data_IF_943639388128
#
_entry.id   IF_943639388128
#
_cell.length_a   1.000
_cell.length_b   1.000
_cell.length_c   1.000
_cell.angle_alpha   90.00
_cell.angle_beta   90.00
_cell.angle_gamma   90.00
#
_symmetry.space_group_name_H-M   'P 1'
#
loop_
_entity.id
_entity.type
_entity.pdbx_description
1 polymer ?
#
# COMPACT_ATOMS: atom_id res chain seq x y z
N UNK A 1 19.08 -0.57 2.53
CA UNK A 1 17.90 0.09 2.24
C UNK A 1 17.37 -0.58 0.93
N UNK A 2 16.24 -0.61 1.10
CA UNK A 2 15.52 -1.45 -0.37
C UNK A 2 14.31 -0.57 -0.69
N UNK A 3 14.47 0.15 -1.94
CA UNK A 3 13.15 0.82 -2.49
C UNK A 3 12.11 0.57 -3.65
N UNK A 4 11.02 -0.02 -3.27
CA UNK A 4 10.30 -0.32 -4.45
C UNK A 4 10.44 1.04 -4.79
N UNK A 5 10.14 1.18 -6.49
CA UNK A 5 9.58 2.27 -7.61
C UNK A 5 8.65 1.43 -8.15
N UNK A 6 6.95 2.02 -8.09
CA UNK A 6 5.95 1.85 -9.14
C UNK A 6 5.70 2.73 -9.52
N UNK A 7 5.25 3.22 -10.64
CA UNK A 7 5.18 4.12 -11.37
C UNK A 7 3.62 3.92 -12.22
N UNK A 8 2.50 4.76 -12.20
CA UNK A 8 1.35 4.65 -12.74
C UNK A 8 1.45 6.40 -13.62
N UNK A 9 -0.02 6.43 -14.50
CA UNK A 9 -0.30 7.42 -15.20
C UNK A 9 -2.10 7.33 -15.24
N UNK A 10 -2.75 8.43 -15.04
CA UNK A 10 -3.93 8.68 -15.08
C UNK A 10 -4.03 9.61 -16.33
N UNK A 11 -5.00 8.94 -17.09
CA UNK A 11 -5.68 10.03 -18.13
C UNK A 11 -6.02 11.42 -17.60
N UNK A 12 -5.56 12.60 -18.29
CA UNK A 12 -6.48 13.51 -17.88
C UNK A 12 -7.61 14.01 -19.11
N UNK A 13 -8.60 12.63 -19.44
CA UNK A 13 -9.41 12.98 -20.39
C UNK A 13 -10.53 13.79 -20.06
N UNK A 14 -10.83 13.94 -19.31
CA UNK A 14 -11.96 14.97 -18.90
C UNK A 14 -11.26 16.39 -18.28
N UNK A 15 -11.77 17.15 -18.79
CA UNK A 15 -12.25 18.83 -18.91
C UNK A 15 -12.61 18.78 -17.31
N UNK A 16 -11.46 18.23 -16.45
CA UNK A 16 -11.37 18.52 -15.12
C UNK A 16 -10.85 19.58 -14.45
N UNK A 17 -11.72 20.61 -14.12
CA UNK A 17 -10.92 21.65 -13.52
C UNK A 17 -10.52 21.42 -12.05
N UNK A 18 -9.22 21.53 -12.02
CA UNK A 18 -8.65 21.09 -10.74
C UNK A 18 -8.40 19.40 -10.51
N UNK A 19 -8.22 19.20 -11.51
CA UNK A 19 -8.13 17.23 -10.87
C UNK A 19 -6.83 16.75 -10.20
N UNK A 20 -5.97 17.76 -10.18
CA UNK A 20 -4.75 17.62 -9.10
C UNK A 20 -5.23 17.73 -7.87
N UNK A 21 -6.07 18.54 -7.67
CA UNK A 21 -6.70 19.18 -5.99
C UNK A 21 -7.54 17.40 -6.30
N UNK A 22 -8.33 17.42 -6.71
CA UNK A 22 -9.37 16.21 -6.61
C UNK A 22 -8.39 14.90 -6.11
N UNK A 23 -7.21 14.74 -7.03
CA UNK A 23 -6.40 13.29 -6.28
C UNK A 23 -5.85 13.59 -5.60
N UNK A 24 -5.71 15.01 -4.49
CA UNK A 24 -4.97 15.69 -3.83
C UNK A 24 -6.00 14.96 -2.04
N UNK A 25 -6.97 15.31 -2.40
CA UNK A 25 -7.95 14.61 -1.50
C UNK A 25 -8.46 13.92 -1.76
N UNK A 26 -8.47 12.77 -1.95
CA UNK A 26 -8.61 11.20 -2.55
C UNK A 26 -7.39 10.81 -1.96
N UNK A 27 -6.28 11.14 -2.46
CA UNK A 27 -5.17 10.49 -1.26
C UNK A 27 -5.13 10.98 -0.09
N UNK A 28 -5.82 12.00 0.75
CA UNK A 28 -5.86 12.60 1.80
C UNK A 28 -6.51 11.54 2.37
N UNK A 29 -7.97 11.35 2.12
CA UNK A 29 -8.81 10.65 2.77
C UNK A 29 -7.94 8.80 2.71
N UNK A 30 -7.19 8.86 2.16
CA UNK A 30 -6.56 7.58 1.95
C UNK A 30 -5.28 7.63 2.93
N UNK A 31 -4.70 8.09 3.57
CA UNK A 31 -4.11 8.44 4.47
C UNK A 31 -2.89 9.27 4.56
N UNK A 32 -2.59 9.47 3.10
CA UNK A 32 -1.65 10.04 2.61
C UNK A 32 -1.74 12.00 3.46
N UNK A 33 -0.73 12.16 3.57
CA UNK A 33 -0.34 13.67 4.37
C UNK A 33 0.73 14.65 2.96
N UNK A 34 0.29 15.68 2.74
CA UNK A 34 1.25 16.62 1.98
C UNK A 34 2.54 16.78 2.91
N UNK A 35 3.69 16.88 1.84
CA UNK A 35 4.86 16.47 2.57
C UNK A 35 5.37 17.84 2.69
N UNK A 36 5.74 18.49 3.87
CA UNK A 36 6.34 19.48 4.65
C UNK A 36 7.29 20.25 3.55
N UNK A 37 6.86 21.51 2.92
CA UNK A 37 8.07 21.84 2.06
C UNK A 37 8.04 22.26 0.21
N UNK A 38 6.89 21.31 -0.04
CA UNK A 38 6.24 21.25 -1.07
C UNK A 38 5.53 22.58 -1.29
N UNK A 39 5.24 23.65 -0.43
CA UNK A 39 4.45 25.22 -0.53
C UNK A 39 5.60 25.91 -1.82
N UNK A 40 6.30 25.39 -2.37
CA UNK A 40 7.27 26.44 -3.07
C UNK A 40 6.29 26.72 -4.17
N UNK A 41 6.31 28.42 -4.99
CA UNK A 41 5.17 29.09 -6.39
C UNK A 41 6.22 27.93 -7.42
N UNK A 42 7.02 27.60 -7.60
CA UNK A 42 7.91 26.94 -8.50
C UNK A 42 6.96 25.82 -8.77
N UNK A 43 6.49 24.71 -7.97
CA UNK A 43 6.01 23.57 -8.23
C UNK A 43 4.21 23.34 -8.62
N UNK A 44 4.53 24.79 -9.17
CA UNK A 44 2.36 24.20 -9.23
C UNK A 44 1.87 22.95 -10.16
N UNK A 45 2.84 22.40 -10.40
CA UNK A 45 2.34 21.62 -11.23
C UNK A 45 3.01 20.24 -10.64
N UNK A 46 3.78 20.19 -9.21
CA UNK A 46 4.11 18.64 -8.53
C UNK A 46 3.63 18.65 -7.32
N UNK A 47 3.01 17.79 -6.52
CA UNK A 47 2.72 17.51 -5.30
C UNK A 47 3.24 16.55 -4.59
N UNK A 48 3.53 16.61 -3.37
CA UNK A 48 4.50 15.39 -2.69
C UNK A 48 3.38 14.98 -1.72
N UNK A 49 3.39 13.85 -1.56
CA UNK A 49 2.42 13.03 -0.54
C UNK A 49 3.25 12.24 -0.15
N UNK A 50 2.73 11.95 1.58
CA UNK A 50 3.83 10.99 2.32
C UNK A 50 2.46 9.95 3.06
N UNK A 51 2.88 8.42 3.02
CA UNK A 51 2.28 7.90 4.15
C UNK A 51 3.15 6.81 4.70
N UNK A 52 2.70 6.38 5.86
CA UNK A 52 3.01 5.15 6.59
C UNK A 52 4.19 6.00 7.81
N UNK A 53 4.79 4.82 7.93
CA UNK A 53 5.95 5.28 9.30
C UNK A 53 7.50 4.71 8.50
N UNK A 54 8.31 5.26 8.41
CA UNK A 54 9.35 5.10 8.31
C UNK A 54 9.95 3.69 9.27
N UNK A 55 10.53 3.09 8.78
CA UNK A 55 10.89 1.77 9.43
C UNK A 55 9.81 0.35 9.23
N UNK A 56 9.03 0.77 9.55
CA UNK A 56 7.59 -0.16 9.81
C UNK A 56 7.45 -1.33 8.69
N UNK A 57 8.44 -1.49 7.56
CA UNK A 57 8.60 -2.21 6.75
C UNK A 57 8.96 -3.90 7.23
N UNK A 58 9.77 -3.79 8.20
CA UNK A 58 10.07 -5.24 9.00
C UNK A 58 9.25 -5.94 9.25
N UNK A 59 7.99 -5.23 10.73
CA UNK A 59 7.02 -5.72 10.70
C UNK A 59 5.48 -6.02 10.62
N UNK A 60 5.48 -5.08 9.64
CA UNK A 60 3.92 -5.05 8.72
C UNK A 60 3.76 -5.46 7.70
N UNK A 61 2.72 -6.56 7.63
CA UNK A 61 2.51 -6.92 6.30
C UNK A 61 1.26 -6.20 5.32
N UNK A 62 1.23 -4.67 6.19
CA UNK A 62 0.01 -4.03 5.75
C UNK A 62 0.76 -2.83 4.80
N UNK A 63 0.26 -2.66 2.78
CA UNK A 63 0.75 -1.83 2.43
C UNK A 63 0.52 -0.74 2.87
N UNK A 64 -0.83 -0.16 3.36
CA UNK A 64 -0.79 1.32 4.15
C UNK A 64 0.26 1.79 5.13
N UNK A 65 0.39 0.96 5.88
CA UNK A 65 1.49 1.09 7.22
C UNK A 65 2.86 1.14 6.49
N UNK A 66 3.29 1.20 5.30
CA UNK A 66 4.91 1.05 4.90
C UNK A 66 4.83 2.66 4.11
N UNK A 67 6.40 3.02 4.67
CA UNK A 67 6.49 4.35 4.65
C UNK A 67 7.12 4.58 3.05
N UNK A 68 5.65 5.13 2.39
CA UNK A 68 5.70 5.49 0.66
C UNK A 68 5.42 6.77 0.53
N UNK A 69 6.25 7.44 -0.22
CA UNK A 69 5.94 8.94 -1.36
C UNK A 69 5.37 8.71 -2.27
N UNK A 70 4.64 9.41 -2.42
CA UNK A 70 3.61 9.65 -3.74
C UNK A 70 4.34 10.86 -4.47
N UNK A 71 4.33 11.02 -5.51
CA UNK A 71 4.58 12.41 -6.38
C UNK A 71 3.87 12.37 -7.26
N UNK A 72 2.78 13.04 -7.67
CA UNK A 72 2.16 13.83 -8.41
C UNK A 72 2.40 14.81 -9.36
N UNK A 73 2.46 14.65 -10.70
CA UNK A 73 2.71 15.20 -11.36
C UNK A 73 1.64 15.96 -12.44
N UNK A 74 1.37 16.91 -12.28
CA UNK A 74 0.30 17.26 -13.68
C UNK A 74 1.31 17.76 -14.82
N UNK A 75 0.64 16.77 -15.94
CA UNK A 75 0.79 17.16 -17.50
C UNK A 75 -0.40 17.89 -18.12
N UNK A 76 -0.14 18.08 -19.59
CA UNK A 76 -1.67 18.67 -20.19
C UNK A 76 -2.70 17.84 -20.49
N UNK A 77 -1.96 16.52 -20.32
CA UNK A 77 -2.78 15.22 -20.92
C UNK A 77 -2.98 14.38 -19.90
N UNK A 78 -2.56 14.34 -19.04
CA UNK A 78 -2.38 13.11 -18.37
C UNK A 78 -1.69 13.88 -16.61
N UNK A 79 -2.45 12.82 -15.53
CA UNK A 79 -0.91 13.44 -14.19
C UNK A 79 -0.61 12.15 -13.94
N UNK A 80 0.79 12.54 -13.99
CA UNK A 80 2.05 11.02 -13.83
C UNK A 80 2.04 10.83 -12.41
N UNK A 81 2.00 9.13 -11.28
CA UNK A 81 2.51 8.85 -10.12
C UNK A 81 3.62 7.94 -10.31
N UNK A 82 4.16 8.22 -9.44
CA UNK A 82 5.14 7.76 -8.69
C UNK A 82 5.25 7.82 -7.47
N UNK A 83 5.14 5.93 -6.96
CA UNK A 83 5.23 5.28 -6.01
C UNK A 83 6.33 5.26 -5.70
N UNK A 84 7.25 5.45 -4.23
CA UNK A 84 8.73 5.15 -4.19
C UNK A 84 8.23 4.67 -2.27
N UNK A 85 8.44 3.10 -2.45
CA UNK A 85 8.24 2.51 -1.38
C UNK A 85 9.47 2.30 -0.46
N UNK A 86 9.44 2.38 0.69
CA UNK A 86 10.59 1.90 1.67
C UNK A 86 9.91 -0.01 1.86
N UNK A 87 10.80 -0.71 1.73
CA UNK A 87 10.87 -2.39 1.80
C UNK A 87 11.71 -3.04 2.09
N UNK A 88 12.55 -2.24 3.42
CA UNK A 88 13.35 -2.79 4.47
C UNK A 88 13.08 -4.07 4.69
N UNK A 89 13.87 -5.34 3.87
CA UNK A 89 14.41 -6.53 4.58
C UNK A 89 13.09 -7.33 4.36
N UNK A 90 11.67 -6.97 3.66
CA UNK A 90 10.94 -7.69 3.18
C UNK A 90 10.90 -7.94 1.44
N UNK A 91 10.36 -8.95 1.05
CA UNK A 91 10.41 -9.68 -0.29
C UNK A 91 8.56 -9.50 -0.59
N UNK A 92 8.55 -8.26 -1.47
CA UNK A 92 6.70 -8.01 -1.59
C UNK A 92 6.48 -9.46 -2.75
N UNK A 93 5.03 -10.25 -2.07
CA UNK A 93 4.68 -10.55 -3.02
C UNK A 93 3.99 -9.72 -4.33
N UNK A 94 3.32 -11.05 -5.40
CA UNK A 94 2.94 -10.02 -6.61
C UNK A 94 1.64 -9.13 -6.03
N UNK A 95 0.81 -9.99 -5.04
CA UNK A 95 -0.39 -9.41 -4.39
C UNK A 95 -0.65 -8.19 -3.71
N UNK A 96 0.97 -8.04 -2.48
CA UNK A 96 1.01 -6.99 -2.58
C UNK A 96 1.98 -5.71 -3.35
N UNK A 97 2.80 -6.53 -4.37
CA UNK A 97 3.04 -4.57 -5.08
C UNK A 97 1.90 -4.47 -5.93
N UNK A 98 0.85 -5.30 -6.05
CA UNK A 98 -0.05 -4.97 -6.41
C UNK A 98 -1.14 -4.02 -5.99
N UNK A 99 -0.87 -3.76 -4.94
CA UNK A 99 -1.81 -2.65 -3.87
C UNK A 99 -1.89 -1.75 -4.76
N UNK A 100 -0.39 -0.85 -5.13
CA UNK A 100 -0.26 0.54 -5.71
C UNK A 100 -1.23 0.29 -6.92
N UNK A 101 -1.15 -0.17 -7.62
CA UNK A 101 -1.94 -0.62 -8.92
C UNK A 101 -3.44 -0.30 -9.10
N UNK A 102 -3.71 -1.13 -7.56
CA UNK A 102 -5.36 -1.32 -7.07
C UNK A 102 -5.37 0.27 -7.12
N UNK A 103 -4.56 0.88 -6.40
CA UNK A 103 -4.45 2.31 -5.79
C UNK A 103 -4.57 3.40 -6.80
N UNK A 104 -4.00 3.12 -7.83
CA UNK A 104 -3.78 4.44 -9.16
C UNK A 104 -5.37 4.15 -9.72
N UNK A 105 -5.62 2.94 -10.05
CA UNK A 105 -6.80 2.63 -10.56
C UNK A 105 -8.23 3.41 -9.74
N UNK A 106 -7.98 3.01 -8.19
CA UNK A 106 -8.78 3.49 -7.68
C UNK A 106 -9.36 5.21 -7.90
N UNK A 107 -7.88 5.88 -7.93
CA UNK A 107 -7.55 7.13 -7.91
C UNK A 107 -8.25 7.68 -9.31
N UNK A 108 -8.12 7.44 -10.61
CA UNK A 108 -8.58 7.10 -12.05
C UNK A 108 -10.63 7.82 -11.79
N UNK A 109 -10.86 5.97 -11.59
CA UNK A 109 -12.35 5.82 -11.46
C UNK A 109 -12.66 6.98 -10.32
N UNK A 110 -12.11 7.45 -9.28
CA UNK A 110 -12.52 8.72 -8.27
C UNK A 110 -12.55 10.00 -9.44
N UNK A 111 -11.25 9.75 -10.14
CA UNK A 111 -11.23 11.20 -11.14
C UNK A 111 -12.29 11.41 -11.56
N UNK A 112 -12.67 10.24 -12.53
CA UNK A 112 -13.90 10.14 -13.58
C UNK A 112 -15.30 10.14 -12.70
N UNK A 113 -15.46 9.93 -11.77
CA UNK A 113 -16.58 10.48 -10.96
C UNK A 113 -16.47 10.66 -9.91
N UNK A 114 -16.43 12.28 -9.66
CA UNK A 114 -15.62 12.62 -8.24
C UNK A 114 -17.11 12.97 -7.16
N UNK A 115 -18.12 12.64 -7.53
CA UNK A 115 -19.44 12.59 -6.79
C UNK A 115 -19.90 11.17 -5.95
N UNK A 116 -18.54 10.45 -6.61
CA UNK A 116 -18.86 9.31 -5.77
C UNK A 116 -18.61 9.01 -4.77
N UNK A 117 -18.11 8.09 -3.49
CA UNK A 117 -17.55 7.99 -2.15
C UNK A 117 -16.23 7.76 -2.37
N UNK A 118 -15.67 8.34 -2.31
CA UNK A 118 -13.90 8.09 -2.13
C UNK A 118 -13.68 6.50 -1.40
N UNK A 119 -13.46 5.64 -2.33
CA UNK A 119 -13.15 4.13 -1.66
C UNK A 119 -11.66 4.41 -0.50
N UNK A 120 -12.39 3.71 1.06
CA UNK A 120 -11.11 3.46 1.46
C UNK A 120 -10.33 2.37 1.64
N UNK A 121 -9.50 2.24 0.74
CA UNK A 121 -8.48 1.14 0.65
C UNK A 121 -7.60 0.54 1.53
N UNK A 122 -8.04 1.29 2.97
CA UNK A 122 -7.04 0.64 4.36
C UNK A 122 -7.51 -0.44 4.88
N UNK A 123 -9.32 -0.14 4.72
CA UNK A 123 -10.27 -1.55 5.12
C UNK A 123 -9.70 -2.39 4.71
N UNK A 124 -9.75 -3.08 3.53
CA UNK A 124 -9.61 -3.50 2.44
C UNK A 124 -8.21 -4.63 3.06
N UNK A 125 -7.65 -3.59 2.70
CA UNK A 125 -6.07 -4.12 3.08
C UNK A 125 -5.87 -4.50 4.69
N UNK A 126 -6.40 -4.13 5.53
CA UNK A 126 -6.02 -4.46 6.93
C UNK A 126 -7.15 -5.50 6.84
N UNK A 127 -8.35 -6.12 6.18
CA UNK A 127 -9.01 -7.30 6.58
C UNK A 127 -7.88 -8.03 5.65
N UNK A 128 -7.23 -7.37 4.62
CA UNK A 128 -6.19 -8.94 3.80
C UNK A 128 -5.35 -9.05 4.68
N UNK A 129 -4.40 -8.11 5.13
CA UNK A 129 -3.10 -8.15 6.24
C UNK A 129 -3.79 -9.54 7.30
N UNK A 130 -4.87 -9.28 8.12
CA UNK A 130 -5.36 -9.78 8.75
C UNK A 130 -5.72 -11.26 8.39
N UNK A 131 -6.26 -11.69 7.64
CA UNK A 131 -6.70 -13.15 6.80
C UNK A 131 -5.07 -14.06 6.42
N UNK A 132 -4.13 -12.76 6.30
CA UNK A 132 -2.92 -13.18 6.15
C UNK A 132 -2.25 -13.96 7.66
N UNK A 133 -2.48 -12.95 8.57
CA UNK A 133 -1.47 -12.93 9.47
C UNK A 133 -2.09 -14.42 10.03
N UNK A 134 -3.88 -14.95 10.17
CA UNK A 134 -4.12 -15.49 10.53
C UNK A 134 -3.95 -17.05 9.43
N UNK A 135 -3.51 -17.17 8.86
CA UNK A 135 -3.06 -18.31 8.06
C UNK A 135 -1.55 -18.60 8.82
N UNK A 136 -0.43 -17.69 8.83
CA UNK A 136 0.23 -17.94 9.44
C UNK A 136 0.49 -18.66 10.85
N UNK A 137 -0.30 -17.88 11.47
CA UNK A 137 -0.84 -18.59 12.88
C UNK A 137 -1.32 -20.02 13.38
N UNK A 138 -1.99 -20.19 12.18
CA UNK A 138 -2.84 -21.19 11.72
C UNK A 138 -1.95 -22.60 11.63
N UNK A 139 -0.89 -22.29 10.67
CA UNK A 139 -0.13 -23.12 10.43
C UNK A 139 1.33 -23.65 11.47
N UNK A 140 1.71 -22.80 12.10
CA UNK A 140 2.70 -22.20 13.11
C UNK A 140 1.71 -23.14 14.36
N UNK A 141 0.61 -23.11 14.39
CA UNK A 141 -0.09 -24.01 15.88
C UNK A 141 -0.28 -25.04 15.54
N UNK A 142 -0.70 -25.79 14.45
CA UNK A 142 -0.72 -27.06 13.41
C UNK A 142 0.50 -27.72 13.21
N UNK A 143 1.68 -27.02 13.09
CA UNK A 143 3.27 -27.47 13.20
C UNK A 143 3.62 -27.78 14.46
N UNK A 144 3.15 -27.25 15.39
CA UNK A 144 3.94 -27.48 16.95
C UNK A 144 3.05 -28.49 17.39
N UNK A 145 1.27 -28.63 16.87
CA UNK A 145 0.82 -30.09 17.68
C UNK A 145 1.63 -31.33 16.68
N UNK A 146 1.55 -30.96 15.52
CA UNK A 146 1.96 -32.83 14.89
C UNK A 146 3.78 -33.34 15.51
N UNK A 147 4.59 -32.02 15.64
CA UNK A 147 5.73 -32.39 16.68
C UNK A 147 5.33 -32.85 17.96
N UNK A 148 4.54 -31.75 18.94
CA UNK A 148 3.78 -32.72 20.09
C UNK A 148 3.92 -34.51 19.65
N UNK A 149 2.61 -34.67 18.81
CA UNK A 149 2.24 -35.51 18.96
C UNK A 149 3.27 -36.65 18.48
N UNK A 150 4.44 -36.56 17.20
CA UNK A 150 5.30 -36.94 16.88
C UNK A 150 6.48 -37.54 17.78
N UNK A 151 6.60 -36.44 18.96
CA UNK A 151 7.58 -36.66 20.36
C UNK A 151 6.39 -38.10 21.67
N UNK A 152 5.25 -37.70 21.28
CA UNK A 152 4.42 -38.86 22.06
C UNK A 152 4.80 -40.32 22.02
N UNK A 153 4.72 -40.39 20.35
CA UNK A 153 4.34 -41.45 19.41
C UNK A 153 5.42 -41.84 19.78
N UNK A 154 6.56 -40.83 19.50
CA UNK A 154 8.71 -41.62 19.83
C UNK A 154 8.40 -42.36 21.18
N UNK A 155 7.88 -41.49 22.28
CA UNK A 155 8.53 -42.30 23.36
C UNK A 155 6.97 -43.64 23.75
N UNK A 156 6.47 -43.36 23.28
CA UNK A 156 5.33 -44.33 23.25
C UNK A 156 6.19 -45.86 22.71
N UNK A 157 6.56 -45.62 21.51
CA UNK A 157 7.01 -47.03 21.17
C UNK A 157 8.58 -47.12 21.11
N UNK A 158 9.22 -46.43 22.35
CA UNK A 158 10.51 -46.90 22.90
C UNK A 158 11.49 -46.55 22.07
N UNK A 159 11.61 -45.62 20.90
CA UNK A 159 12.33 -44.88 20.36
C UNK A 159 13.40 -44.25 21.08
N UNK A 160 12.76 -43.41 22.04
CA UNK A 160 13.36 -42.19 23.11
C UNK A 160 12.41 -42.40 24.56
#
# INVERSE_FOLDING_TARGET
MATLRETGEISNTAEIDDALGLLVDFYRENGYALEPGDSSEDNAHTTRLVRGRRWNSWWSSNMTELHTHLTLQEHPDRIALEYSVEVSGQILTDVERSFWLRESQAAEKYLRDPSGPIPDLRITETDRADKTSNRYISFGIWGAVVVFFAIIILGFVGII
#
